data_IF_526355626065
#
_entry.id   IF_526355626065
#
_cell.length_a   1.000
_cell.length_b   1.000
_cell.length_c   1.000
_cell.angle_alpha   90.00
_cell.angle_beta   90.00
_cell.angle_gamma   90.00
#
_symmetry.space_group_name_H-M   'P 1'
#
loop_
_entity.id
_entity.type
_entity.pdbx_description
1 polymer ?
#
# COMPACT_ATOMS: atom_id res chain seq x y z
N UNK A 1 21.58 -33.76 -18.45
CA UNK A 1 22.70 -33.11 -17.42
C UNK A 1 22.18 -31.84 -17.23
N UNK A 2 22.21 -31.42 -15.73
CA UNK A 2 22.64 -29.95 -15.53
C UNK A 2 21.97 -28.52 -16.24
N UNK A 3 20.45 -28.60 -15.73
CA UNK A 3 20.15 -27.23 -15.25
C UNK A 3 21.08 -26.77 -13.94
N UNK A 4 21.76 -25.70 -13.92
CA UNK A 4 22.45 -25.40 -12.62
C UNK A 4 21.46 -24.10 -12.41
N UNK A 5 21.17 -23.78 -11.04
CA UNK A 5 20.78 -22.81 -10.52
C UNK A 5 22.05 -22.05 -10.34
N UNK A 6 21.74 -20.86 -11.42
CA UNK A 6 22.84 -20.24 -10.94
C UNK A 6 22.01 -19.30 -9.63
N UNK A 7 22.81 -19.15 -8.57
CA UNK A 7 22.30 -18.91 -7.22
C UNK A 7 23.41 -17.84 -7.36
N UNK A 8 22.47 -16.32 -7.80
CA UNK A 8 22.99 -15.12 -7.67
C UNK A 8 22.70 -14.51 -6.18
N UNK A 9 23.06 -14.44 -5.51
CA UNK A 9 23.34 -14.23 -4.32
C UNK A 9 23.32 -12.23 -4.07
N UNK A 10 22.63 -12.06 -4.26
CA UNK A 10 22.47 -10.34 -4.07
C UNK A 10 21.13 -10.68 -3.09
N UNK A 11 20.78 -9.58 -1.99
CA UNK A 11 20.40 -9.23 -1.39
C UNK A 11 19.19 -8.19 -2.35
N UNK A 12 18.27 -8.87 -2.95
CA UNK A 12 17.07 -8.59 -3.67
C UNK A 12 16.20 -7.39 -3.02
N UNK A 13 16.78 -6.07 -3.50
CA UNK A 13 16.45 -4.68 -3.15
C UNK A 13 15.09 -4.92 -2.71
N UNK A 14 14.33 -5.64 -1.55
CA UNK A 14 12.88 -5.47 -1.61
C UNK A 14 12.00 -4.25 -2.31
N UNK A 15 11.68 -4.18 -3.26
CA UNK A 15 10.68 -3.34 -4.25
C UNK A 15 9.60 -2.94 -3.17
N UNK A 16 9.97 -1.76 -2.85
CA UNK A 16 8.60 -1.02 -1.60
C UNK A 16 7.58 -0.04 -2.49
N UNK A 17 6.67 -0.55 -2.58
CA UNK A 17 5.84 0.20 -2.95
C UNK A 17 4.95 1.58 -1.92
N UNK A 18 5.29 2.17 -2.69
CA UNK A 18 4.25 3.26 -1.35
C UNK A 18 3.46 3.88 -2.23
N UNK A 19 2.42 3.84 -1.84
CA UNK A 19 0.73 4.32 -1.52
C UNK A 19 0.35 6.02 -1.32
N UNK A 20 0.47 6.97 -1.86
CA UNK A 20 0.25 8.32 -1.34
C UNK A 20 -1.16 8.41 -1.97
N UNK A 21 -2.02 8.35 -0.68
CA UNK A 21 -3.35 8.71 -0.52
C UNK A 21 -3.49 10.67 -0.15
N UNK A 22 -4.41 11.30 -0.84
CA UNK A 22 -4.87 12.69 -0.41
C UNK A 22 -5.87 12.64 1.16
N UNK A 23 -5.55 13.78 1.54
CA UNK A 23 -6.14 13.87 2.56
C UNK A 23 -7.33 13.12 3.49
N UNK A 24 -7.37 12.15 4.25
CA UNK A 24 -8.50 11.71 4.84
C UNK A 24 -9.26 11.26 6.12
N UNK A 25 -10.65 11.51 6.23
CA UNK A 25 -11.38 11.88 7.42
C UNK A 25 -10.87 10.63 8.08
N UNK A 26 -10.53 11.21 9.76
CA UNK A 26 -9.85 10.12 11.07
C UNK A 26 -10.65 8.46 10.71
N UNK A 27 -12.26 8.80 10.32
CA UNK A 27 -13.01 7.47 10.89
C UNK A 27 -12.31 6.53 9.57
N UNK A 28 -11.64 7.14 8.42
CA UNK A 28 -11.09 6.59 7.51
C UNK A 28 -10.19 6.00 7.38
N UNK A 29 -9.13 6.72 8.31
CA UNK A 29 -8.03 6.35 8.33
C UNK A 29 -7.53 4.94 9.37
N UNK A 30 -8.92 4.99 10.41
CA UNK A 30 -8.86 3.95 11.59
C UNK A 30 -9.71 2.98 10.76
N UNK A 31 -10.58 2.93 9.73
CA UNK A 31 -10.95 1.94 9.35
C UNK A 31 -10.16 1.10 8.30
N UNK A 32 -9.29 1.88 7.58
CA UNK A 32 -8.17 1.93 6.83
C UNK A 32 -7.20 0.70 8.02
N UNK A 33 -6.51 0.83 9.02
CA UNK A 33 -6.21 0.50 9.77
C UNK A 33 -6.29 -0.62 10.47
N UNK A 34 -8.00 -0.88 10.39
CA UNK A 34 -8.83 -2.03 10.84
C UNK A 34 -8.85 -3.00 9.59
N UNK A 35 -8.39 -2.79 8.62
CA UNK A 35 -8.23 -3.53 6.90
C UNK A 35 -9.52 -3.95 6.53
N UNK A 36 -10.71 -2.79 6.53
CA UNK A 36 -12.06 -2.08 6.50
C UNK A 36 -12.20 -1.17 5.48
N UNK A 37 -13.54 -0.76 5.29
CA UNK A 37 -13.99 0.66 4.85
C UNK A 37 -13.46 1.01 3.39
N UNK A 38 -13.75 1.94 2.57
CA UNK A 38 -13.40 2.67 1.15
C UNK A 38 -11.81 2.82 0.91
N UNK A 39 -11.15 2.96 2.22
CA UNK A 39 -9.67 3.44 1.79
C UNK A 39 -9.09 1.97 1.83
N UNK A 40 -9.71 1.35 2.77
CA UNK A 40 -8.89 -0.07 2.28
C UNK A 40 -8.78 -1.38 1.07
N UNK A 41 -10.31 -0.61 0.35
CA UNK A 41 -10.52 -1.28 -0.69
C UNK A 41 -9.74 -0.48 -1.96
N UNK A 42 -9.72 0.71 -1.78
CA UNK A 42 -8.68 1.81 -2.57
C UNK A 42 -7.01 0.82 -2.67
N UNK A 43 -7.02 0.98 -1.41
CA UNK A 43 -5.47 0.29 -1.73
C UNK A 43 -5.85 -1.04 -2.13
N UNK A 44 -6.23 -1.92 -1.51
CA UNK A 44 -6.41 -3.29 -2.01
C UNK A 44 -6.12 -3.52 -4.16
N UNK A 45 -7.06 -2.64 -4.77
CA UNK A 45 -7.31 -2.35 -5.64
C UNK A 45 -6.33 -1.61 -6.66
N UNK A 46 -5.75 -0.89 -5.69
CA UNK A 46 -4.28 -0.23 -6.55
C UNK A 46 -3.22 -1.25 -5.93
N UNK A 47 -3.17 -2.40 -5.79
CA UNK A 47 -2.14 -3.23 -5.50
C UNK A 47 -2.31 -4.41 -6.37
N UNK A 48 -3.50 -4.57 -7.10
CA UNK A 48 -4.19 -5.94 -7.52
C UNK A 48 -3.78 -5.21 -9.48
N UNK A 49 -3.90 -3.98 -9.37
CA UNK A 49 -3.45 -3.13 -10.40
C UNK A 49 -2.32 -3.40 -10.79
N UNK A 50 -1.13 -3.24 -9.85
CA UNK A 50 0.15 -3.07 -9.87
C UNK A 50 0.18 -4.94 -10.20
N UNK A 51 0.01 -5.65 -9.83
CA UNK A 51 -0.05 -7.25 -9.74
C UNK A 51 -0.43 -7.51 -10.85
N UNK A 52 -1.02 -7.06 -11.68
CA UNK A 52 -1.83 -7.50 -12.88
C UNK A 52 -0.80 -6.55 -13.89
N UNK A 53 -0.67 -5.38 -13.76
CA UNK A 53 0.64 -5.18 -14.60
C UNK A 53 1.90 -5.65 -14.73
N UNK A 54 1.94 -6.85 -13.67
CA UNK A 54 3.47 -7.30 -14.02
C UNK A 54 4.45 -6.51 -13.04
N UNK A 55 4.40 -5.50 -12.22
CA UNK A 55 5.09 -4.10 -11.91
C UNK A 55 5.57 -4.49 -9.94
N UNK A 56 4.84 -5.86 -9.50
CA UNK A 56 4.76 -6.38 -8.17
C UNK A 56 4.35 -7.81 -8.33
N UNK A 57 5.80 -8.81 -7.61
CA UNK A 57 5.08 -10.16 -7.67
C UNK A 57 4.51 -10.85 -6.63
N UNK A 58 4.31 -11.99 -6.73
CA UNK A 58 3.36 -12.90 -5.72
C UNK A 58 4.18 -12.63 -4.61
N UNK A 59 5.65 -12.38 -3.95
CA UNK A 59 6.55 -12.31 -2.74
C UNK A 59 5.79 -11.43 -2.13
N UNK A 60 6.26 -11.42 -1.32
CA UNK A 60 6.38 -10.37 0.03
C UNK A 60 7.17 -8.76 0.04
N UNK A 61 6.47 -7.89 -1.08
CA UNK A 61 6.69 -6.47 -0.99
C UNK A 61 6.48 -5.60 0.06
N UNK A 62 7.18 -5.12 0.72
CA UNK A 62 6.26 -3.77 1.64
C UNK A 62 5.63 -3.18 0.99
N UNK A 63 4.54 -3.02 1.54
CA UNK A 63 3.59 -1.32 0.82
C UNK A 63 3.29 -0.34 2.10
N UNK A 64 4.16 0.88 1.62
CA UNK A 64 3.89 1.74 2.82
C UNK A 64 2.57 2.58 2.57
N UNK A 65 1.20 2.70 2.94
CA UNK A 65 0.55 3.62 2.91
C UNK A 65 0.84 5.25 3.70
N UNK A 66 0.57 5.95 2.75
CA UNK A 66 0.92 7.25 3.39
C UNK A 66 -0.51 8.21 3.18
N UNK A 67 -1.12 8.34 4.54
CA UNK A 67 -2.28 9.38 4.25
C UNK A 67 -2.03 10.37 5.36
N UNK A 68 -2.65 11.81 4.47
CA UNK A 68 -2.55 12.90 5.66
C UNK A 68 -4.30 12.65 6.10
N UNK A 69 -4.27 13.46 7.85
CA UNK A 69 -5.70 13.86 8.51
C UNK A 69 -6.01 14.99 7.99
N UNK A 70 -7.23 15.24 7.53
CA UNK A 70 -8.16 15.97 7.05
C UNK A 70 -8.30 16.67 8.42
N UNK A 71 -8.26 17.94 8.93
CA UNK A 71 -7.82 19.18 9.77
C UNK A 71 -9.91 19.16 9.67
N UNK A 72 -10.08 19.15 11.42
CA UNK A 72 -11.71 19.03 11.39
C UNK A 72 -11.91 20.25 12.24
N UNK A 73 -12.85 21.39 11.48
CA UNK A 73 -13.26 22.36 11.25
C UNK A 73 -14.44 22.66 12.85
N UNK A 74 -13.97 22.05 13.85
CA UNK A 74 -14.83 21.84 14.79
C UNK A 74 -15.13 22.68 15.72
N UNK A 75 -15.09 24.22 15.55
CA UNK A 75 -14.85 25.42 15.83
C UNK A 75 -14.97 26.74 15.81
N UNK A 76 -15.81 26.95 14.20
CA UNK A 76 -16.46 28.25 13.60
C UNK A 76 -17.98 28.54 13.92
N UNK A 77 -18.45 27.52 14.27
CA UNK A 77 -19.83 27.90 14.47
C UNK A 77 -20.20 27.18 15.70
N UNK A 78 -20.00 27.29 16.53
CA UNK A 78 -20.04 26.54 18.09
C UNK A 78 -19.96 28.25 19.12
#
# INVERSE_FOLDING_TARGET
>A
MSKTPSTSSKPEKTDTIILEFGSQKKDRIRDLREGRGRLFKKVAQAISELQEAGEVGDSVQPVIVIVKQKKSNKGLWD
#
